data_IF_115697449222
#
_entry.id   IF_115697449222
#
_cell.length_a   1.000
_cell.length_b   1.000
_cell.length_c   1.000
_cell.angle_alpha   90.00
_cell.angle_beta   90.00
_cell.angle_gamma   90.00
#
_symmetry.space_group_name_H-M   'P 1'
#
loop_
_entity.id
_entity.type
_entity.pdbx_description
1 polymer ?
#
# COMPACT_ATOMS: atom_id res chain seq x y z
N UNK A 1 -2.36 -23.76 22.68
CA UNK A 1 -2.23 -23.62 21.65
C UNK A 1 -0.37 -23.31 21.41
N UNK A 2 0.01 -24.38 21.08
CA UNK A 2 1.55 -25.00 21.03
C UNK A 2 1.47 -24.24 19.55
N UNK A 3 3.09 -23.84 19.55
CA UNK A 3 3.64 -22.93 18.11
C UNK A 3 3.20 -23.66 17.03
N UNK A 4 3.31 -25.23 16.90
CA UNK A 4 3.02 -26.39 16.06
C UNK A 4 1.63 -26.14 15.22
N UNK A 5 0.61 -26.13 16.46
CA UNK A 5 -0.67 -25.78 15.92
C UNK A 5 -1.38 -24.44 15.19
N UNK A 6 -0.43 -23.07 15.69
CA UNK A 6 -0.37 -22.03 14.99
C UNK A 6 -0.28 -22.31 13.69
N UNK A 7 1.46 -23.13 13.15
CA UNK A 7 1.34 -23.03 12.17
C UNK A 7 0.97 -23.76 11.22
N UNK A 8 0.18 -24.75 11.69
CA UNK A 8 -0.62 -25.78 10.62
C UNK A 8 -1.90 -24.98 10.51
N UNK A 9 -2.61 -24.32 11.78
CA UNK A 9 -3.71 -23.59 10.93
C UNK A 9 -3.43 -22.68 10.40
N UNK A 10 -2.15 -21.29 10.30
CA UNK A 10 -2.04 -20.31 9.63
C UNK A 10 -1.99 -21.08 7.71
N UNK A 11 -1.29 -22.14 7.71
CA UNK A 11 -0.72 -22.70 6.72
C UNK A 11 -2.04 -22.99 5.76
N UNK A 12 -3.66 -23.74 6.34
CA UNK A 12 -4.79 -23.66 5.93
C UNK A 12 -5.36 -22.95 5.60
N UNK A 13 -5.60 -21.40 6.24
CA UNK A 13 -5.95 -20.35 6.26
C UNK A 13 -4.74 -19.98 4.79
N UNK A 14 -3.88 -19.84 4.24
CA UNK A 14 -3.11 -19.12 3.71
C UNK A 14 -3.53 -20.41 2.09
N UNK A 15 -3.78 -21.82 1.81
CA UNK A 15 -4.57 -22.69 1.27
C UNK A 15 -5.79 -21.81 0.79
N UNK A 16 -6.76 -21.58 1.53
CA UNK A 16 -8.00 -21.11 1.49
C UNK A 16 -8.34 -20.15 1.04
N UNK A 17 -7.41 -19.14 1.35
CA UNK A 17 -7.04 -17.45 0.67
C UNK A 17 -7.23 -17.87 -0.68
N UNK A 18 -8.09 -16.86 -1.62
CA UNK A 18 -7.97 -16.64 -2.71
C UNK A 18 -6.54 -15.63 -3.77
N UNK A 19 -5.59 -16.93 -4.28
CA UNK A 19 -4.67 -15.53 -4.93
C UNK A 19 -5.56 -15.05 -5.88
N UNK A 20 -4.94 -13.47 -6.02
CA UNK A 20 -5.53 -12.47 -6.88
C UNK A 20 -4.95 -12.68 -8.34
N UNK A 21 -5.96 -12.70 -9.50
CA UNK A 21 -5.72 -12.58 -10.62
C UNK A 21 -4.44 -11.76 -11.25
N UNK A 22 -3.61 -11.54 -12.04
CA UNK A 22 -2.47 -10.88 -12.63
C UNK A 22 -3.92 -9.52 -13.21
N UNK A 23 -4.71 -10.35 -13.77
CA UNK A 23 -5.36 -8.90 -14.04
C UNK A 23 -6.51 -8.03 -12.74
N UNK A 24 -6.38 -8.60 -11.83
CA UNK A 24 -7.00 -7.84 -10.93
C UNK A 24 -6.10 -6.91 -10.04
N UNK A 25 -4.64 -8.01 -9.97
CA UNK A 25 -3.96 -7.50 -9.21
C UNK A 25 -3.17 -5.70 -10.12
N UNK A 26 -3.27 -5.99 -11.90
CA UNK A 26 -2.67 -4.95 -11.99
C UNK A 26 -4.04 -3.93 -11.72
N UNK A 27 -5.14 -4.03 -12.11
CA UNK A 27 -5.88 -3.27 -11.63
C UNK A 27 -5.93 -2.25 -10.12
N UNK A 28 -5.70 -3.15 -9.55
CA UNK A 28 -5.25 -2.70 -7.63
C UNK A 28 -4.61 -1.49 -8.21
N UNK A 29 -2.85 -2.56 -8.58
CA UNK A 29 -1.57 -1.11 -8.55
C UNK A 29 -2.22 0.10 -9.51
N UNK A 30 -3.03 -0.18 -10.25
CA UNK A 30 -2.90 1.26 -11.14
C UNK A 30 -3.92 2.24 -10.32
N UNK A 31 -4.44 1.75 -9.35
CA UNK A 31 -5.95 2.70 -8.60
C UNK A 31 -4.73 2.82 -7.96
N UNK A 32 -4.17 2.26 -6.92
CA UNK A 32 -3.40 2.72 -5.46
C UNK A 32 -2.29 3.57 -6.32
N UNK A 33 -1.39 3.33 -7.28
CA UNK A 33 -0.48 3.82 -7.86
C UNK A 33 -1.24 5.30 -7.98
N UNK A 34 -2.21 5.98 -8.78
CA UNK A 34 -2.49 7.19 -9.25
C UNK A 34 -3.02 7.44 -7.70
N UNK A 35 -3.41 6.96 -6.27
CA UNK A 35 -3.64 7.44 -5.61
C UNK A 35 -2.28 8.00 -4.38
N UNK A 36 -1.27 6.99 -4.76
CA UNK A 36 -0.08 7.97 -4.29
C UNK A 36 0.62 8.88 -5.32
N UNK A 37 0.72 8.92 -6.66
CA UNK A 37 1.10 10.12 -6.75
C UNK A 37 -0.17 11.18 -7.19
N UNK A 38 -1.15 11.11 -6.54
CA UNK A 38 -2.42 12.38 -5.91
C UNK A 38 -1.44 13.14 -5.31
N UNK A 39 -1.41 11.71 -3.67
CA UNK A 39 -1.15 12.27 -2.65
C UNK A 39 0.27 12.97 -2.44
N UNK A 40 1.32 12.42 -3.14
CA UNK A 40 2.75 13.10 -3.36
C UNK A 40 2.90 14.29 -4.22
N UNK A 41 1.87 14.95 -5.12
CA UNK A 41 1.69 16.12 -6.20
C UNK A 41 1.40 16.92 -4.59
N UNK A 42 0.22 16.43 -4.39
CA UNK A 42 -0.53 17.38 -2.88
C UNK A 42 1.02 17.65 -1.99
N UNK A 43 1.55 16.91 -1.23
CA UNK A 43 2.13 17.35 -0.42
C UNK A 43 3.38 17.65 -0.64
N UNK A 44 4.30 17.69 -2.51
CA UNK A 44 5.13 17.99 -2.84
C UNK A 44 4.79 19.71 -2.99
N UNK A 45 3.91 20.49 -3.55
CA UNK A 45 3.28 21.84 -3.71
C UNK A 45 3.21 21.90 -2.40
N UNK A 46 2.84 21.46 -1.07
CA UNK A 46 2.66 22.23 -0.03
C UNK A 46 3.97 22.33 0.25
N UNK A 47 4.70 21.34 0.16
CA UNK A 47 6.45 21.24 0.63
C UNK A 47 7.15 22.23 -0.42
N UNK A 48 6.45 22.97 -1.71
CA UNK A 48 7.16 23.59 -2.36
C UNK A 48 6.84 25.52 -2.07
N UNK A 49 5.50 25.22 -1.47
CA UNK A 49 5.38 26.44 -1.18
C UNK A 49 5.74 26.94 -0.09
N UNK A 50 6.27 26.23 1.20
CA UNK A 50 6.78 26.51 2.60
C UNK A 50 8.06 26.47 2.19
N UNK A 51 8.83 26.04 1.00
CA UNK A 51 10.23 26.30 0.58
C UNK A 51 10.07 27.97 0.00
N UNK A 52 9.14 28.33 -1.00
CA UNK A 52 9.44 29.43 -1.78
C UNK A 52 8.57 30.71 -0.16
N UNK A 53 7.82 30.01 0.67
CA UNK A 53 7.46 31.31 1.70
C UNK A 53 8.76 31.69 2.54
N UNK A 54 10.03 30.96 2.40
CA UNK A 54 11.20 30.84 3.13
C UNK A 54 10.91 30.61 4.91
N UNK A 55 9.97 29.88 5.08
CA UNK A 55 9.84 29.62 6.15
C UNK A 55 10.44 28.43 6.21
N UNK A 56 11.99 28.06 6.34
CA UNK A 56 12.80 27.64 6.91
C UNK A 56 12.44 26.73 8.55
N UNK A 57 11.66 25.68 8.39
CA UNK A 57 11.38 24.80 9.43
C UNK A 57 12.64 24.45 9.81
#
# INVERSE_FOLDING_TARGET
MSLQEFLEASKRILMVSKKPDAKEYATMVKVTGIGIILIGIIGFLISLVFLFLGLKA
#
